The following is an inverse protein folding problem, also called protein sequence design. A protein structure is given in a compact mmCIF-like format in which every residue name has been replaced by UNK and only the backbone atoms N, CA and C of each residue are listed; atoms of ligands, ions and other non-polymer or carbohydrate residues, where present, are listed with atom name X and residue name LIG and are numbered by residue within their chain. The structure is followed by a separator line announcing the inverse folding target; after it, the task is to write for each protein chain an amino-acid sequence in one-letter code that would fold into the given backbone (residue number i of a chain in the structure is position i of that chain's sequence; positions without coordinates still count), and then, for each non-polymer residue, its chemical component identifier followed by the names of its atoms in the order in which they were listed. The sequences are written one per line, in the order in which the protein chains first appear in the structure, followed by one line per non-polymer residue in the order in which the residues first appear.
data_IF_069696920309
#
_entry.id   IF_069696920309
#
_cell.length_a   1.000
_cell.length_b   1.000
_cell.length_c   1.000
_cell.angle_alpha   90.00
_cell.angle_beta   90.00
_cell.angle_gamma   90.00
#
_symmetry.space_group_name_H-M   'P 1'
#
loop_
_entity.id
_entity.type
_entity.pdbx_description
1 polymer ?
#
# COMPACT_ATOMS: atom_id res chain seq x y z
N UNK A 1 -22.76 -7.54 -11.96
CA UNK A 1 -23.76 -7.64 -11.18
C UNK A 1 -24.31 -6.81 -10.77
N UNK A 2 -25.78 -6.48 -10.17
CA UNK A 2 -26.76 -5.70 -10.31
C UNK A 2 -26.79 -5.73 -8.62
N UNK A 3 -26.85 -4.10 -8.16
CA UNK A 3 -26.75 -4.57 -6.94
C UNK A 3 -28.61 -5.10 -6.27
N UNK A 4 -27.96 -5.36 -5.09
CA UNK A 4 -29.31 -6.31 -4.97
C UNK A 4 -29.83 -6.45 -3.16
N UNK A 5 -29.30 -4.97 -2.61
CA UNK A 5 -29.24 -4.74 -1.41
C UNK A 5 -29.65 -3.12 -1.28
N UNK A 6 -30.35 -3.26 -0.09
CA UNK A 6 -30.94 -1.70 0.30
C UNK A 6 -29.91 -0.58 1.23
N UNK A 7 -29.03 -1.59 2.02
CA UNK A 7 -28.04 -0.79 3.33
C UNK A 7 -26.91 -1.79 3.16
N UNK A 8 -25.71 -0.84 3.13
CA UNK A 8 -24.34 -1.15 3.83
C UNK A 8 -24.40 -0.69 5.16
N UNK A 9 -23.62 -1.89 6.12
CA UNK A 9 -23.38 -1.33 7.64
C UNK A 9 -22.45 -1.65 7.71
N UNK A 10 -20.89 -1.24 8.49
CA UNK A 10 -20.53 -1.89 9.31
C UNK A 10 -20.95 -2.75 11.08
N UNK A 11 -20.47 -3.98 11.55
CA UNK A 11 -20.85 -4.28 12.54
C UNK A 11 -18.94 -4.67 13.08
N UNK A 12 -19.40 -5.29 14.68
CA UNK A 12 -18.46 -5.33 15.14
C UNK A 12 -18.61 -7.05 15.51
N UNK A 13 -17.17 -8.05 15.74
CA UNK A 13 -16.93 -9.29 15.14
C UNK A 13 -15.52 -9.74 16.35
N UNK A 14 -16.11 -11.31 16.68
CA UNK A 14 -15.13 -11.72 17.68
C UNK A 14 -13.45 -10.95 17.01
N UNK A 15 -12.99 -11.62 15.18
CA UNK A 15 -11.47 -10.62 15.11
C UNK A 15 -11.79 -9.17 14.66
N UNK A 16 -13.07 -8.48 14.87
CA UNK A 16 -12.73 -6.86 14.11
C UNK A 16 -13.88 -5.93 13.64
N UNK A 17 -14.09 -6.48 12.62
CA UNK A 17 -15.58 -5.45 11.88
C UNK A 17 -15.79 -5.83 10.89
N UNK A 18 -16.87 -6.54 10.55
CA UNK A 18 -17.38 -6.96 9.62
C UNK A 18 -18.23 -6.44 8.57
N UNK A 19 -18.34 -6.06 6.80
CA UNK A 19 -19.20 -5.49 6.20
C UNK A 19 -20.57 -6.26 6.26
N UNK A 20 -21.49 -5.73 5.93
CA UNK A 20 -22.88 -6.44 5.95
C UNK A 20 -23.78 -5.68 4.71
N UNK A 21 -24.28 -6.24 3.62
CA UNK A 21 -25.66 -6.05 3.28
C UNK A 21 -26.84 -6.55 3.46
N UNK A 22 -27.57 -5.60 4.11
CA UNK A 22 -28.88 -5.86 4.75
C UNK A 22 -28.71 -6.79 5.86
N UNK A 23 -28.01 -6.65 6.43
CA UNK A 23 -27.64 -7.54 7.70
C UNK A 23 -26.83 -8.64 6.86
N UNK A 24 -26.10 -9.23 5.78
CA UNK A 24 -25.22 -10.42 6.01
C UNK A 24 -24.46 -9.93 5.80
N UNK A 25 -23.22 -10.85 6.26
CA UNK A 25 -21.57 -10.34 5.72
C UNK A 25 -21.39 -10.42 4.74
N UNK A 26 -20.76 -9.79 3.94
CA UNK A 26 -20.16 -9.86 2.75
C UNK A 26 -18.61 -10.92 2.58
N UNK A 27 -18.36 -11.35 1.34
CA UNK A 27 -16.98 -12.21 1.16
C UNK A 27 -16.42 -11.24 -0.15
N UNK A 28 -15.05 -11.50 -0.07
CA UNK A 28 -14.41 -10.84 -0.78
C UNK A 28 -14.00 -11.80 -2.53
N UNK A 29 -14.11 -11.37 -3.65
CA UNK A 29 -14.73 -13.14 -4.57
C UNK A 29 -13.78 -14.20 -4.82
N UNK A 30 -12.69 -14.68 -3.84
CA UNK A 30 -12.27 -16.09 -2.82
C UNK A 30 -12.75 -16.76 -2.13
N UNK A 31 -14.09 -16.07 -1.42
CA UNK A 31 -14.75 -15.98 -0.71
C UNK A 31 -14.50 -15.81 0.85
N UNK A 32 -13.51 -15.19 1.09
CA UNK A 32 -12.88 -14.83 2.42
C UNK A 32 -13.65 -13.68 2.93
N UNK A 33 -13.96 -13.86 4.07
CA UNK A 33 -14.73 -12.89 4.85
C UNK A 33 -14.21 -11.49 5.09
N UNK A 34 -14.66 -10.67 4.47
CA UNK A 34 -14.19 -9.23 4.80
C UNK A 34 -14.63 -8.86 6.08
N UNK A 35 -13.54 -9.13 6.98
CA UNK A 35 -13.23 -8.61 8.19
C UNK A 35 -12.36 -7.54 8.27
N UNK A 36 -12.13 -6.43 9.03
CA UNK A 36 -11.62 -5.18 8.91
C UNK A 36 -10.43 -4.86 10.47
N UNK A 37 -9.70 -4.46 11.04
CA UNK A 37 -9.18 -4.52 12.28
C UNK A 37 -9.70 -3.52 12.46
N UNK A 38 -10.13 -2.56 11.97
CA UNK A 38 -11.29 -1.29 12.46
C UNK A 38 -11.87 -0.94 12.02
N UNK A 39 -12.96 0.15 12.84
CA UNK A 39 -14.25 0.13 12.89
C UNK A 39 -14.35 1.17 11.51
N UNK A 40 -13.35 2.04 11.60
CA UNK A 40 -13.47 3.23 10.45
C UNK A 40 -12.89 2.70 9.24
N UNK A 41 -12.37 1.58 9.09
CA UNK A 41 -12.06 1.38 7.71
C UNK A 41 -13.44 0.59 7.26
N UNK A 42 -14.05 -0.67 8.00
CA UNK A 42 -14.98 -1.45 8.11
C UNK A 42 -16.48 -0.42 7.60
N UNK A 43 -16.74 0.76 8.14
CA UNK A 43 -17.58 1.80 7.58
C UNK A 43 -17.26 2.53 6.85
N UNK A 44 -16.03 3.10 6.15
CA UNK A 44 -15.48 3.28 4.92
C UNK A 44 -15.83 2.34 3.37
N UNK A 45 -15.48 1.00 3.75
CA UNK A 45 -15.94 0.00 2.94
C UNK A 45 -17.16 0.16 2.60
N UNK A 46 -18.33 -0.31 3.48
CA UNK A 46 -19.66 0.01 3.66
C UNK A 46 -19.85 1.12 2.99
N UNK A 47 -19.03 2.10 3.35
CA UNK A 47 -19.49 3.42 2.54
C UNK A 47 -19.51 3.07 0.94
N UNK A 48 -18.50 2.80 0.73
CA UNK A 48 -18.21 1.83 -0.64
C UNK A 48 -19.61 1.42 -1.54
N UNK A 49 -19.91 0.61 -0.76
CA UNK A 49 -21.08 -0.43 -1.00
C UNK A 49 -22.10 0.41 -0.74
N UNK A 50 -22.57 1.47 -0.14
CA UNK A 50 -23.66 1.84 -0.06
C UNK A 50 -23.64 2.89 -1.46
N UNK A 51 -22.50 3.74 -1.56
CA UNK A 51 -22.64 4.34 -2.81
C UNK A 51 -22.38 3.87 -4.42
N UNK A 52 -22.73 2.77 -4.36
CA UNK A 52 -22.77 2.35 -5.64
C UNK A 52 -24.23 2.39 -6.28
N UNK A 53 -24.28 2.31 -7.50
CA UNK A 53 -25.55 2.99 -8.30
C UNK A 53 -27.44 1.98 -7.44
N UNK A 54 -27.78 2.48 -7.42
CA UNK A 54 -29.20 1.86 -6.80
C UNK A 54 -29.94 1.07 -8.06
N UNK A 55 -30.34 1.39 -9.04
CA UNK A 55 -30.47 0.74 -10.61
C UNK A 55 -29.44 0.96 -11.43
N UNK A 56 -28.53 -0.45 -11.47
CA UNK A 56 -27.35 -0.60 -12.51
C UNK A 56 -26.43 -1.86 -11.50
N UNK A 57 -25.51 -1.67 -12.23
CA UNK A 57 -24.53 -2.96 -12.01
C UNK A 57 -23.10 -2.09 -11.26
N UNK A 58 -22.84 -2.80 -10.19
CA UNK A 58 -22.08 -2.65 -9.23
C UNK A 58 -20.44 -2.58 -9.77
N UNK A 59 -19.73 -1.44 -9.59
CA UNK A 59 -18.24 -0.59 -10.38
C UNK A 59 -17.50 -0.93 -9.36
N UNK A 60 -16.78 -2.14 -9.52
CA UNK A 60 -15.42 -2.00 -8.55
C UNK A 60 -14.40 -1.09 -8.64
N UNK A 61 -14.34 -0.34 -9.34
CA UNK A 61 -13.84 0.34 -9.77
C UNK A 61 -13.71 1.88 -8.99
N UNK A 62 -15.05 1.72 -8.62
CA UNK A 62 -16.04 2.46 -7.59
C UNK A 62 -15.17 2.27 -5.92
N UNK A 63 -14.56 1.34 -5.90
CA UNK A 63 -14.58 0.65 -4.49
C UNK A 63 -13.23 0.37 -4.29
N UNK A 64 -12.20 1.20 -4.13
CA UNK A 64 -10.75 0.62 -4.16
C UNK A 64 -10.13 0.28 -2.55
N UNK A 65 -10.85 0.65 -1.61
CA UNK A 65 -10.85 0.40 -0.09
C UNK A 65 -11.54 -1.18 -0.89
N UNK A 66 -12.72 -1.50 -0.32
CA UNK A 66 -13.06 -2.80 -1.11
C UNK A 66 -11.89 -3.61 -1.72
N UNK A 67 -11.55 -3.19 -2.80
CA UNK A 67 -10.39 -4.16 -3.57
C UNK A 67 -9.31 -4.06 -2.83
N UNK A 68 -8.89 -3.06 -1.74
CA UNK A 68 -7.74 -3.25 -1.12
C UNK A 68 -7.83 -4.16 0.07
N UNK A 69 -9.07 -4.52 0.62
CA UNK A 69 -9.52 -5.05 1.61
C UNK A 69 -9.37 -6.41 1.05
N UNK A 70 -10.00 -6.75 -0.23
CA UNK A 70 -9.62 -7.88 -0.36
C UNK A 70 -8.18 -8.55 -1.20
N UNK A 71 -6.88 -8.07 -1.79
CA UNK A 71 -6.65 -8.27 -1.94
C UNK A 71 -5.24 -8.15 -0.69
N UNK A 72 -5.54 -7.45 0.19
CA UNK A 72 -4.82 -7.91 1.52
C UNK A 72 -5.17 -9.36 1.65
N UNK A 73 -6.28 -9.49 2.32
CA UNK A 73 -7.09 -10.75 3.08
C UNK A 73 -6.73 -11.88 2.26
N UNK A 74 -6.85 -12.20 0.88
CA UNK A 74 -6.75 -13.19 -0.22
C UNK A 74 -5.07 -13.36 -0.72
N UNK A 75 -5.15 -12.37 -1.28
CA UNK A 75 -3.51 -12.85 -1.80
C UNK A 75 -2.58 -12.19 -0.76
N UNK A 76 -2.00 -11.40 -0.23
CA UNK A 76 -1.07 -10.80 0.98
C UNK A 76 -0.78 -11.86 1.65
N UNK A 77 -1.55 -12.54 2.67
CA UNK A 77 -2.16 -13.50 3.34
C UNK A 77 -1.09 -14.70 2.71
N UNK A 78 -1.51 -15.12 1.57
CA UNK A 78 -0.85 -15.91 1.37
C UNK A 78 0.97 -16.26 1.01
N UNK A 79 1.23 -15.02 0.10
CA UNK A 79 2.29 -14.66 -0.38
C UNK A 79 2.91 -13.23 0.56
N UNK A 80 2.81 -13.77 1.53
CA UNK A 80 3.40 -12.46 2.37
C UNK A 80 4.92 -12.36 2.48
N UNK A 81 5.30 -13.17 2.36
CA UNK A 81 7.20 -12.95 2.06
C UNK A 81 7.86 -12.22 1.06
N UNK A 82 6.97 -12.91 0.26
CA UNK A 82 7.25 -12.32 -1.21
C UNK A 82 6.59 -10.85 -1.96
N UNK A 83 5.66 -10.33 -1.05
CA UNK A 83 4.98 -8.95 -1.20
C UNK A 83 6.07 -8.08 -0.16
N UNK A 84 6.69 -8.74 0.50
CA UNK A 84 7.77 -8.15 1.57
C UNK A 84 9.08 -7.61 0.59
N UNK A 85 9.26 -8.81 0.04
CA UNK A 85 10.39 -9.42 -0.64
C UNK A 85 10.14 -8.09 -2.39
N UNK A 86 8.82 -8.47 -2.80
CA UNK A 86 9.26 -7.27 -4.07
C UNK A 86 8.83 -5.34 -3.61
N UNK A 87 8.58 -5.68 -2.17
CA UNK A 87 8.52 -3.99 -2.25
C UNK A 87 9.77 -3.74 -1.82
N UNK A 88 10.32 -4.34 -1.21
CA UNK A 88 11.60 -4.18 -0.51
C UNK A 88 12.76 -3.74 -1.63
N UNK A 89 12.47 -4.65 -2.43
CA UNK A 89 13.44 -4.52 -3.93
C UNK A 89 13.44 -3.52 -4.27
N UNK A 90 12.19 -2.73 -4.19
CA UNK A 90 12.97 -0.80 -4.68
C UNK A 90 13.78 -0.32 -4.30
N UNK A 91 14.36 -0.59 -2.97
CA UNK A 91 15.16 0.04 -2.04
C UNK A 91 16.79 -0.01 -3.15
N UNK A 92 17.01 -0.84 -4.43
CA UNK A 92 18.14 -1.51 -4.47
C UNK A 92 17.78 -0.31 -6.01
N UNK A 93 16.58 0.09 -6.15
CA UNK A 93 16.27 1.05 -7.67
C UNK A 93 15.71 1.92 -7.20
N UNK A 94 15.35 2.46 -5.84
CA UNK A 94 14.54 3.58 -5.69
C UNK A 94 14.30 5.18 -6.51
N UNK A 95 13.38 5.60 -6.54
CA UNK A 95 13.53 6.57 -7.59
C UNK A 95 14.00 7.81 -6.76
N UNK A 96 14.26 7.76 -5.55
CA UNK A 96 14.89 8.85 -4.77
C UNK A 96 16.25 8.66 -4.49
N UNK A 97 17.01 7.85 -5.04
CA UNK A 97 18.25 6.90 -5.50
C UNK A 97 19.40 7.32 -6.66
N UNK A 98 18.36 8.30 -7.64
CA UNK A 98 18.72 8.38 -9.26
C UNK A 98 18.47 10.07 -9.58
N UNK A 99 19.65 10.68 -9.78
CA UNK A 99 19.47 12.31 -9.96
C UNK A 99 19.98 12.56 -10.93
N UNK A 100 19.55 13.47 -11.61
CA UNK A 100 19.21 13.91 -13.13
C UNK A 100 21.05 14.69 -12.85
N UNK A 101 21.86 14.61 -14.08
CA UNK A 101 23.04 15.18 -14.24
C UNK A 101 22.77 16.65 -14.36
N UNK A 102 21.87 16.96 -14.94
CA UNK A 102 21.37 18.37 -15.51
C UNK A 102 19.55 18.66 -15.74
N UNK A 103 19.71 19.76 -15.88
CA UNK A 103 20.22 20.97 -15.82
C UNK A 103 20.32 21.23 -14.24
N UNK A 104 20.91 22.00 -13.98
CA UNK A 104 21.60 21.96 -12.24
C UNK A 104 20.19 22.69 -11.87
N UNK A 105 18.90 23.46 -12.25
CA UNK A 105 17.96 24.02 -11.40
C UNK A 105 17.19 22.38 -11.28
N UNK A 106 17.42 21.43 -11.65
CA UNK A 106 16.57 20.31 -11.54
C UNK A 106 17.50 19.53 -10.31
N UNK A 107 18.86 19.32 -10.57
CA UNK A 107 19.68 18.79 -9.50
C UNK A 107 19.35 19.49 -8.09
N UNK A 108 19.45 20.49 -8.29
CA UNK A 108 19.59 21.40 -6.76
C UNK A 108 17.70 21.20 -6.13
N UNK A 109 16.50 21.12 -7.24
CA UNK A 109 15.56 21.06 -6.82
C UNK A 109 15.36 19.59 -6.39
N UNK A 110 16.05 18.25 -6.90
CA UNK A 110 15.77 16.50 -6.35
C UNK A 110 16.22 16.90 -5.24
N UNK A 111 17.85 17.30 -5.02
CA UNK A 111 18.34 17.28 -3.74
C UNK A 111 17.61 18.27 -2.60
N UNK A 112 17.40 19.16 -2.53
CA UNK A 112 16.31 19.72 -2.03
C UNK A 112 15.00 19.40 -1.24
N UNK A 113 14.63 18.70 -2.16
CA UNK A 113 13.59 17.85 -2.01
C UNK A 113 13.38 16.35 -1.52
N UNK A 114 14.01 15.71 -2.28
CA UNK A 114 14.54 14.11 -2.11
C UNK A 114 15.46 14.01 -0.84
N UNK A 115 16.66 14.59 -0.67
CA UNK A 115 17.46 14.10 1.08
C UNK A 115 17.19 14.20 1.87
N UNK A 116 15.88 15.41 2.53
CA UNK A 116 15.72 14.66 3.66
C UNK A 116 14.33 13.37 3.89
N UNK A 117 14.16 13.06 2.58
CA UNK A 117 13.35 11.33 2.61
C UNK A 117 14.54 10.43 2.91
N UNK A 118 15.40 10.72 2.54
CA UNK A 118 16.73 9.63 2.34
C UNK A 118 17.24 9.63 3.84
N UNK A 119 17.43 10.88 4.56
CA UNK A 119 17.69 10.96 5.59
C UNK A 119 17.20 10.72 6.44
N UNK A 120 15.79 10.84 6.47
CA UNK A 120 14.21 10.62 7.14
C UNK A 120 14.41 8.66 7.27
N UNK A 121 14.24 8.09 6.03
CA UNK A 121 14.74 6.74 6.17
C UNK A 121 15.75 6.58 7.12
N UNK A 122 16.98 6.46 6.68
CA UNK A 122 18.26 6.41 7.86
C UNK A 122 18.05 6.59 9.28
N UNK A 123 17.40 7.89 9.35
CA UNK A 123 17.34 8.53 11.01
C UNK A 123 15.85 7.17 11.61
N UNK A 124 15.33 6.76 11.04
CA UNK A 124 13.61 5.93 11.47
C UNK A 124 13.97 4.96 11.51
N UNK A 125 14.85 4.49 10.44
CA UNK A 125 14.53 2.90 10.17
C UNK A 125 16.36 2.00 10.01
N UNK A 126 17.15 3.49 10.06
CA UNK A 126 18.75 2.98 9.95
C UNK A 126 19.22 2.46 8.64
N UNK A 127 18.15 2.94 7.60
CA UNK A 127 18.73 2.31 6.51
C UNK A 127 19.38 3.52 5.17
N UNK A 128 20.18 3.41 5.43
CA UNK A 128 21.48 4.48 4.75
C UNK A 128 20.79 4.34 3.03
N UNK A 129 20.66 4.62 2.08
CA UNK A 129 20.27 4.81 0.59
C UNK A 129 21.26 5.53 0.38
N UNK A 130 22.48 4.63 -1.11
CA UNK A 130 23.51 5.73 -1.60
C UNK A 130 22.65 6.51 -2.73
N UNK A 131 22.59 7.72 -3.31
CA UNK A 131 22.01 8.68 -4.01
C UNK A 131 23.85 8.53 -4.85
N UNK A 132 23.04 8.57 -6.65
CA UNK A 132 23.87 8.49 -7.45
C UNK A 132 23.30 9.27 -8.70
N UNK A 133 23.93 9.94 -9.44
CA UNK A 133 23.86 10.93 -10.71
C UNK A 133 23.58 10.16 -12.07
N UNK A 134 23.02 10.32 -13.28
CA UNK A 134 22.98 10.02 -14.44
C UNK A 134 22.19 8.58 -14.02
N UNK A 135 22.29 7.41 -15.35
CA UNK A 135 21.29 6.07 -15.15
C UNK A 135 22.13 5.35 -14.58
N UNK A 136 23.30 4.86 -14.46
CA UNK A 136 24.58 3.69 -14.20
C UNK A 136 23.44 3.23 -12.72
N UNK A 137 22.96 2.18 -12.35
CA UNK A 137 22.84 1.13 -11.25
C UNK A 137 24.20 1.34 -10.62
N UNK A 138 23.83 1.10 -9.36
CA UNK A 138 24.44 1.53 -8.28
C UNK A 138 24.25 0.62 -7.31
N UNK A 139 24.25 -0.42 -6.67
CA UNK A 139 24.02 -1.61 -5.36
C UNK A 139 24.13 -0.70 -4.54
N UNK A 140 22.98 -1.20 -3.85
CA UNK A 140 22.74 -0.53 -1.77
C UNK A 140 23.75 -1.71 -1.72
N UNK A 141 23.73 -1.18 -0.39
CA UNK A 141 24.33 -1.80 0.67
C UNK A 141 23.77 -3.44 0.94
N UNK A 142 23.87 -3.99 1.43
CA UNK A 142 23.12 -5.37 2.07
C UNK A 142 21.76 -5.24 3.15
N UNK A 143 23.07 -4.16 3.80
CA UNK A 143 22.28 -3.92 5.10
C UNK A 143 21.52 -2.71 4.78
N UNK A 144 21.40 -2.08 4.28
CA UNK A 144 20.36 -0.74 3.64
C UNK A 144 19.15 -1.63 3.27
N UNK A 145 19.12 -2.87 2.59
CA UNK A 145 18.42 -3.28 1.56
C UNK A 145 17.66 -4.70 2.98
N UNK A 146 18.21 -4.81 4.00
CA UNK A 146 17.85 -5.63 4.96
C UNK A 146 16.93 -4.97 5.88
N UNK A 147 17.33 -3.43 6.16
CA UNK A 147 16.87 -2.89 7.29
C UNK A 147 15.18 -1.88 6.38
N UNK A 148 15.40 -2.22 4.85
CA UNK A 148 14.22 -1.41 4.12
C UNK A 148 12.93 -3.02 4.76
N UNK A 149 13.80 -3.77 3.89
CA UNK A 149 12.45 -4.76 4.51
C UNK A 149 12.21 -5.47 5.78
N UNK A 150 13.08 -5.37 7.04
CA UNK A 150 12.37 -5.03 8.16
C UNK A 150 11.40 -4.52 8.12
N UNK A 151 11.40 -3.11 8.11
CA UNK A 151 10.61 -2.02 8.14
C UNK A 151 9.04 -2.38 7.22
N UNK A 152 9.37 -2.73 5.99
CA UNK A 152 7.92 -3.32 5.16
C UNK A 152 7.29 -4.51 5.77
N UNK A 153 8.09 -5.24 6.20
CA UNK A 153 7.45 -6.68 7.13
C UNK A 153 7.22 -6.18 8.24
N UNK A 154 7.58 -5.23 9.00
CA UNK A 154 6.45 -4.45 10.38
C UNK A 154 5.27 -4.07 10.07
N UNK A 155 4.48 -4.00 8.72
CA UNK A 155 3.24 -4.14 8.32
C UNK A 155 1.88 -5.40 8.27
N UNK A 156 0.85 -5.23 8.85
CA UNK A 156 0.36 -6.21 8.49
C UNK A 156 -0.15 -6.13 6.91
N UNK A 157 -1.09 -7.57 6.68
CA UNK A 157 -1.37 -7.74 5.22
C UNK A 157 -2.07 -6.82 4.66
N UNK A 158 -3.00 -5.86 5.34
CA UNK A 158 -3.72 -5.00 4.66
C UNK A 158 -3.00 -3.94 4.51
N UNK A 159 -2.35 -3.25 5.39
CA UNK A 159 -1.56 -2.63 5.02
C UNK A 159 -0.10 -2.54 4.07
N UNK A 160 0.47 -3.92 4.01
CA UNK A 160 0.94 -4.23 3.22
C UNK A 160 0.74 -4.55 1.88
N UNK A 161 -0.58 -4.75 1.86
CA UNK A 161 -1.36 -4.28 0.65
C UNK A 161 -1.35 -3.10 -0.36
N UNK A 162 -1.55 -2.10 0.49
CA UNK A 162 -1.69 -0.85 0.35
C UNK A 162 -0.22 -0.17 0.05
N UNK A 163 0.79 -0.46 0.72
CA UNK A 163 2.28 -0.24 0.84
C UNK A 163 3.16 -0.61 -0.44
N UNK A 164 2.35 -1.71 -1.11
CA UNK A 164 2.58 -2.11 -1.94
C UNK A 164 2.55 -1.72 -3.22
N UNK A 165 1.37 -1.08 -3.40
CA UNK A 165 0.61 -0.51 -4.34
C UNK A 165 1.65 0.90 -4.58
N UNK A 166 1.29 1.61 -3.42
CA UNK A 166 1.73 3.14 -3.43
C UNK A 166 3.35 2.83 -3.43
N UNK A 167 4.18 1.95 -3.57
CA UNK A 167 5.71 2.25 -3.82
C UNK A 167 5.98 2.07 -5.31
N UNK A 168 4.93 0.59 -5.66
CA UNK A 168 4.82 0.56 -7.32
C UNK A 168 4.49 2.12 -8.25
N UNK A 169 3.18 2.45 -7.38
CA UNK A 169 2.99 3.90 -8.06
C UNK A 169 4.05 4.89 -7.77
N UNK A 170 4.45 5.36 -7.27
CA UNK A 170 5.58 6.28 -7.02
C UNK A 170 6.51 5.74 -7.55
N UNK A 171 7.26 4.73 -7.78
CA UNK A 171 8.83 4.50 -7.95
C UNK A 171 9.28 4.01 -6.91
N UNK A 172 8.70 3.98 -5.48
CA UNK A 172 9.68 4.33 -4.21
C UNK A 172 9.05 4.03 -3.41
N UNK A 173 10.02 3.26 -2.70
CA UNK A 173 9.59 2.49 -1.46
C UNK A 173 9.79 3.57 -0.37
N UNK A 174 10.95 4.37 -0.26
CA UNK A 174 11.04 5.42 0.74
C UNK A 174 9.79 6.22 0.73
N UNK A 175 9.45 6.99 -0.37
CA UNK A 175 7.80 7.87 -0.60
C UNK A 175 6.79 7.08 -0.08
N UNK A 176 6.65 5.66 -0.35
CA UNK A 176 5.74 4.74 0.19
C UNK A 176 5.56 4.92 1.94
N UNK A 177 6.89 4.32 2.43
CA UNK A 177 7.03 4.68 3.94
C UNK A 177 6.88 5.82 4.61
N UNK A 178 6.59 6.95 4.12
CA UNK A 178 6.46 7.91 4.16
C UNK A 178 5.68 8.50 4.56
N UNK A 179 4.18 7.78 4.19
CA UNK A 179 2.75 8.82 4.43
C UNK A 179 2.22 7.96 5.34
#
# INVERSE_FOLDING_TARGET
MKRFYATASASAVESGFDVRLDGKPIRAPGGTPVVVPTEKLARAIAAEWQAQPAAGEIKPLQMPLMRLAATGLERVSGQRDKVIADTAKYAGSDLLCYRATDPDSLVARQCKIWDPLLLWLAERFGATLESTSGVILRPQSPEAIERVNVAVAAHGDLALAALYNLTTWMGSVVLALAV
#
